data_IF_716476811331
#
_entry.id   IF_716476811331
#
_cell.length_a   1.000
_cell.length_b   1.000
_cell.length_c   1.000
_cell.angle_alpha   90.00
_cell.angle_beta   90.00
_cell.angle_gamma   90.00
#
_symmetry.space_group_name_H-M   'P 1'
#
loop_
_entity.id
_entity.type
_entity.pdbx_description
1 polymer ?
#
# COMPACT_ATOMS: atom_id res chain seq x y z
N UNK A 1 -12.54 11.87 -26.49
CA UNK A 1 -11.76 13.20 -26.11
C UNK A 1 -11.99 13.33 -27.85
N UNK A 2 -11.92 14.74 -27.81
CA UNK A 2 -11.84 15.92 -29.07
C UNK A 2 -11.33 16.50 -29.04
N UNK A 3 -9.87 15.60 -30.01
CA UNK A 3 -8.64 16.52 -30.37
C UNK A 3 -9.16 17.40 -31.65
N UNK A 4 -8.89 18.83 -31.11
CA UNK A 4 -8.52 19.80 -32.30
C UNK A 4 -7.25 20.10 -32.64
N UNK A 5 -7.17 19.65 -33.58
CA UNK A 5 -5.68 19.80 -34.54
C UNK A 5 -5.50 21.21 -34.88
N UNK A 6 -4.78 22.16 -34.27
CA UNK A 6 -4.29 23.48 -34.39
C UNK A 6 -2.73 23.92 -35.46
N UNK A 7 -1.94 22.72 -35.81
CA UNK A 7 -1.18 22.44 -36.41
C UNK A 7 -0.26 21.08 -36.86
N UNK A 8 -0.05 20.90 -37.69
CA UNK A 8 1.27 19.73 -37.94
C UNK A 8 1.53 19.28 -36.71
N UNK A 9 1.52 18.37 -36.65
CA UNK A 9 2.21 17.54 -35.09
C UNK A 9 1.35 18.57 -33.79
N UNK A 10 0.56 19.05 -33.91
CA UNK A 10 -0.23 20.46 -32.46
C UNK A 10 -1.85 19.60 -32.47
N UNK A 11 -1.93 19.35 -31.83
CA UNK A 11 -3.32 19.22 -31.30
C UNK A 11 -3.81 19.80 -29.70
N UNK A 12 -4.67 20.62 -29.96
CA UNK A 12 -5.45 20.68 -28.50
C UNK A 12 -6.38 19.98 -28.18
N UNK A 13 -6.10 19.51 -26.81
CA UNK A 13 -6.41 17.80 -25.56
C UNK A 13 -7.21 18.95 -24.93
N UNK A 14 -8.90 19.21 -25.48
CA UNK A 14 -9.82 19.45 -24.28
C UNK A 14 -9.74 18.54 -22.94
N UNK A 15 -9.67 18.92 -21.75
CA UNK A 15 -9.82 18.18 -20.81
C UNK A 15 -11.68 18.16 -20.18
N UNK A 16 -12.57 17.64 -20.48
CA UNK A 16 -14.05 17.11 -20.24
C UNK A 16 -14.00 16.97 -18.47
N UNK A 17 -14.42 18.05 -17.90
CA UNK A 17 -14.43 18.12 -16.22
C UNK A 17 -15.46 17.59 -15.85
N UNK A 18 -15.96 15.97 -16.07
CA UNK A 18 -16.58 14.88 -15.53
C UNK A 18 -16.81 15.54 -14.25
N UNK A 19 -17.86 15.92 -13.74
CA UNK A 19 -18.39 16.85 -12.29
C UNK A 19 -18.78 15.02 -12.18
N UNK A 20 -18.19 14.93 -10.85
CA UNK A 20 -18.48 13.68 -9.48
C UNK A 20 -18.48 14.25 -8.73
N UNK A 21 -20.13 13.98 -8.58
CA UNK A 21 -21.11 14.55 -7.11
C UNK A 21 -20.74 13.77 -6.03
N UNK A 22 -19.56 14.25 -5.35
CA UNK A 22 -18.94 13.23 -4.36
C UNK A 22 -20.20 13.92 -3.09
N UNK A 23 -20.94 12.99 -2.40
CA UNK A 23 -22.26 13.00 -1.75
C UNK A 23 -21.26 12.76 0.05
N UNK A 24 -19.75 12.64 0.41
CA UNK A 24 -19.42 12.23 1.30
C UNK A 24 -19.08 13.58 2.40
N UNK A 25 -19.50 13.83 3.59
CA UNK A 25 -19.29 14.97 3.91
C UNK A 25 -17.75 15.07 4.33
N UNK A 26 -17.46 15.97 4.24
CA UNK A 26 -16.24 17.06 3.99
C UNK A 26 -15.31 16.59 5.15
N UNK A 27 -16.02 15.97 6.46
CA UNK A 27 -15.77 15.67 7.88
C UNK A 27 -15.50 14.31 7.88
N UNK A 28 -16.50 13.26 6.96
CA UNK A 28 -15.81 11.97 6.75
C UNK A 28 -14.41 11.86 6.10
N UNK A 29 -14.53 12.50 5.24
CA UNK A 29 -13.58 12.40 4.03
C UNK A 29 -12.00 12.63 4.99
N UNK A 30 -11.93 13.63 5.49
CA UNK A 30 -11.05 14.10 6.49
C UNK A 30 -10.65 12.62 7.36
N UNK A 31 -11.66 12.18 8.26
CA UNK A 31 -11.75 11.48 9.34
C UNK A 31 -10.97 9.61 8.14
N UNK A 32 -11.39 9.57 7.91
CA UNK A 32 -11.00 8.14 6.62
C UNK A 32 -9.22 8.60 6.19
N UNK A 33 -9.48 9.86 5.60
CA UNK A 33 -7.52 10.04 5.31
C UNK A 33 -7.14 9.98 6.88
N UNK A 34 -7.11 10.74 7.99
CA UNK A 34 -6.14 10.50 9.14
C UNK A 34 -6.05 9.65 9.68
N UNK A 35 -7.17 8.64 9.62
CA UNK A 35 -7.18 6.89 9.95
C UNK A 35 -6.45 6.14 9.11
N UNK A 36 -6.29 6.08 7.68
CA UNK A 36 -5.46 6.19 6.66
C UNK A 36 -3.85 6.26 6.80
N UNK A 37 -3.80 7.70 7.59
CA UNK A 37 -2.71 7.65 7.37
C UNK A 37 -1.85 7.29 9.43
N UNK A 38 -2.36 7.54 9.96
CA UNK A 38 -2.29 6.90 11.36
C UNK A 38 -2.07 5.38 11.11
N UNK A 39 -2.72 4.83 10.35
CA UNK A 39 -1.78 3.59 9.91
C UNK A 39 -1.26 3.12 9.19
N UNK A 40 -0.64 3.70 8.33
CA UNK A 40 0.41 3.98 7.50
C UNK A 40 1.95 4.09 8.62
N UNK A 41 1.43 4.89 9.46
CA UNK A 41 2.76 5.63 10.35
C UNK A 41 2.97 4.44 11.31
N UNK A 42 2.10 3.77 12.11
CA UNK A 42 1.66 2.89 13.03
C UNK A 42 2.92 1.53 12.53
N UNK A 43 2.35 0.97 11.28
CA UNK A 43 3.27 0.16 10.63
C UNK A 43 4.63 0.14 10.36
N UNK A 44 4.89 1.88 9.71
CA UNK A 44 5.95 1.92 9.08
C UNK A 44 6.85 1.86 10.62
N UNK A 45 6.98 2.85 11.54
CA UNK A 45 7.02 3.33 12.63
C UNK A 45 7.31 1.86 14.16
N UNK A 46 6.41 1.81 14.17
CA UNK A 46 5.82 0.92 15.33
C UNK A 46 6.15 -0.91 14.67
N UNK A 47 6.18 -1.08 13.50
CA UNK A 47 6.84 -2.28 12.84
C UNK A 47 8.18 -2.06 11.35
N UNK A 48 8.05 -1.84 10.89
CA UNK A 48 9.12 -1.83 9.81
C UNK A 48 10.18 -1.45 10.04
N UNK A 49 10.57 -0.10 11.32
CA UNK A 49 11.74 0.46 11.45
C UNK A 49 12.08 -0.40 12.85
N UNK A 50 11.32 -1.60 13.46
CA UNK A 50 12.09 -1.94 14.51
C UNK A 50 12.18 -3.54 14.22
N UNK A 51 11.52 -4.09 13.15
CA UNK A 51 12.79 -5.61 12.97
C UNK A 51 12.60 -5.44 10.92
N UNK A 52 13.16 -4.17 10.33
CA UNK A 52 13.12 -4.43 8.88
C UNK A 52 14.64 -3.67 8.84
N UNK A 53 15.53 -3.90 8.24
CA UNK A 53 16.47 -3.25 7.59
C UNK A 53 16.24 -2.18 6.48
N UNK A 54 16.03 -0.74 6.99
CA UNK A 54 16.08 0.25 6.07
C UNK A 54 16.88 0.58 4.85
N UNK A 55 17.97 0.50 5.18
CA UNK A 55 18.80 0.87 4.03
C UNK A 55 18.90 -0.61 3.12
N UNK A 56 17.84 -1.26 3.24
CA UNK A 56 17.76 -2.78 2.20
C UNK A 56 16.30 -2.07 1.70
N UNK A 57 15.70 -0.98 2.12
CA UNK A 57 14.12 -1.36 1.67
C UNK A 57 14.20 0.26 0.89
N UNK A 58 13.27 0.56 -0.63
CA UNK A 58 13.48 1.64 -0.92
C UNK A 58 11.95 1.99 -1.14
N UNK A 59 11.24 2.92 -0.71
CA UNK A 59 9.67 3.74 -0.98
C UNK A 59 9.63 3.64 -2.65
N UNK A 60 8.98 2.91 -2.97
CA UNK A 60 8.56 3.61 -4.42
C UNK A 60 7.73 4.48 -5.16
N UNK A 61 6.40 3.80 -4.30
CA UNK A 61 5.23 4.69 -4.84
C UNK A 61 3.89 4.45 -3.44
N UNK A 62 3.08 4.80 -2.82
CA UNK A 62 1.69 4.80 -2.07
C UNK A 62 0.65 5.71 -2.24
N UNK A 63 -0.49 5.01 -2.37
CA UNK A 63 -1.53 5.76 -2.38
C UNK A 63 -2.59 5.38 -1.29
N UNK A 64 -3.61 5.88 -1.60
CA UNK A 64 -4.54 5.91 0.25
C UNK A 64 -4.45 4.50 0.79
N UNK A 65 -4.52 3.75 0.31
CA UNK A 65 -4.65 2.22 1.09
C UNK A 65 -3.51 1.56 0.33
N UNK A 66 -2.63 1.85 -0.32
CA UNK A 66 -1.56 1.14 -0.75
C UNK A 66 0.14 1.34 -1.08
N UNK A 67 1.07 0.80 -0.51
CA UNK A 67 2.33 1.14 -0.80
C UNK A 67 3.33 -0.06 -1.40
N UNK A 68 4.41 0.52 -1.86
CA UNK A 68 5.10 -0.21 -3.03
C UNK A 68 6.84 0.31 -2.69
N UNK A 69 7.00 -1.29 -2.10
CA UNK A 69 8.50 -0.79 -1.44
C UNK A 69 9.66 -1.69 -2.68
N UNK A 70 10.43 -1.59 -2.95
CA UNK A 70 11.63 -2.36 -3.60
C UNK A 70 12.80 -3.09 -2.40
N UNK A 71 12.98 -4.17 -2.50
CA UNK A 71 13.51 -4.82 -1.21
C UNK A 71 14.71 -5.23 -1.93
N UNK A 72 16.02 -5.09 -0.98
CA UNK A 72 17.26 -5.45 -1.74
C UNK A 72 17.44 -6.89 -1.03
N UNK A 73 17.21 -7.70 -1.97
CA UNK A 73 16.78 -9.24 -1.56
C UNK A 73 18.17 -10.23 -2.19
N UNK A 74 17.74 -11.22 -2.14
CA UNK A 74 18.79 -12.51 -2.82
C UNK A 74 18.34 -12.58 -3.90
N UNK A 75 18.97 -12.87 -4.95
CA UNK A 75 18.68 -13.44 -6.64
C UNK A 75 18.40 -14.55 -6.44
N UNK A 76 18.44 -15.39 -5.54
CA UNK A 76 18.48 -16.74 -5.60
C UNK A 76 17.21 -16.93 -4.81
N UNK A 77 16.52 -16.20 -3.86
CA UNK A 77 14.97 -16.33 -3.02
C UNK A 77 14.02 -16.00 -3.99
N UNK A 78 14.11 -15.44 -5.20
CA UNK A 78 13.30 -15.33 -6.64
C UNK A 78 12.13 -14.27 -5.16
N UNK A 79 10.74 -14.10 -6.47
CA UNK A 79 9.63 -12.94 -5.55
C UNK A 79 9.17 -13.92 -4.05
N UNK A 80 9.63 -15.12 -3.84
CA UNK A 80 9.13 -15.38 -2.61
C UNK A 80 9.62 -15.67 -1.42
N UNK A 81 10.43 -14.59 -1.36
CA UNK A 81 11.50 -13.66 -0.26
C UNK A 81 10.66 -12.85 0.49
N UNK A 82 9.59 -12.15 -0.25
CA UNK A 82 9.17 -11.00 0.98
C UNK A 82 10.35 -10.11 1.52
N UNK A 83 9.95 -9.92 2.69
CA UNK A 83 11.04 -9.63 3.97
C UNK A 83 11.76 -9.86 4.72
N UNK A 84 11.77 -11.37 3.98
CA UNK A 84 12.66 -12.17 4.60
C UNK A 84 14.74 -12.31 4.46
N UNK A 85 15.00 -11.87 3.26
CA UNK A 85 16.13 -10.66 3.28
C UNK A 85 16.63 -9.71 3.83
N UNK A 86 15.66 -8.91 4.32
CA UNK A 86 15.88 -7.43 4.91
C UNK A 86 15.17 -7.34 6.57
N UNK A 87 14.62 -8.80 7.32
CA UNK A 87 14.80 -8.58 8.63
C UNK A 87 15.73 -9.05 9.49
N UNK A 88 15.52 -7.34 10.31
CA UNK A 88 16.89 -7.59 11.28
C UNK A 88 16.89 -8.01 12.33
N UNK A 89 15.45 -7.84 13.14
CA UNK A 89 14.97 -8.42 14.36
C UNK A 89 13.66 -9.74 13.85
N UNK A 90 14.55 -11.08 14.09
CA UNK A 90 13.19 -12.10 13.29
C UNK A 90 12.89 -12.27 14.18
N UNK A 91 12.85 -12.12 16.00
CA UNK A 91 12.48 -11.71 16.95
C UNK A 91 11.28 -11.23 17.32
N UNK A 92 11.49 -10.28 17.05
CA UNK A 92 10.41 -9.13 17.24
C UNK A 92 9.15 -9.05 16.05
N UNK A 93 9.47 -9.41 14.43
CA UNK A 93 9.29 -10.00 13.62
C UNK A 93 8.38 -10.80 13.88
N UNK A 94 8.19 -12.07 14.37
CA UNK A 94 7.90 -13.07 14.50
C UNK A 94 6.92 -12.93 15.87
N UNK A 95 6.74 -12.36 16.99
CA UNK A 95 6.41 -12.25 17.80
C UNK A 95 5.21 -10.96 17.42
N UNK A 96 5.27 -10.14 16.47
CA UNK A 96 4.35 -9.11 16.41
C UNK A 96 3.47 -9.46 14.67
N UNK A 97 4.66 -9.68 13.83
CA UNK A 97 3.78 -9.89 12.40
C UNK A 97 2.35 -10.27 12.41
N UNK A 98 1.95 -11.30 13.11
CA UNK A 98 0.09 -11.34 13.55
C UNK A 98 -0.34 -10.28 13.66
N UNK A 99 0.14 -8.49 14.22
CA UNK A 99 -0.86 -7.84 14.55
C UNK A 99 -0.98 -7.01 12.80
N UNK A 100 -0.06 -6.94 11.90
CA UNK A 100 0.01 -6.10 10.86
C UNK A 100 -0.79 -6.92 9.90
N UNK A 101 -0.44 -8.59 9.72
CA UNK A 101 -0.79 -9.45 8.72
C UNK A 101 -1.47 -10.31 9.04
N UNK A 102 -2.41 -10.84 8.24
CA UNK A 102 -3.44 -11.96 8.24
C UNK A 102 -2.56 -13.09 8.83
N UNK A 103 -2.80 -14.24 9.44
CA UNK A 103 -2.64 -15.50 10.31
C UNK A 103 -2.02 -16.26 8.76
N UNK A 104 -0.86 -16.90 8.93
CA UNK A 104 0.22 -17.40 7.62
C UNK A 104 -0.65 -18.82 7.82
N UNK A 105 -1.23 -19.06 8.11
CA UNK A 105 -2.60 -20.20 8.14
C UNK A 105 -3.00 -20.23 6.83
N UNK A 106 -2.79 -19.90 5.57
CA UNK A 106 -3.34 -19.68 4.39
C UNK A 106 -3.04 -18.83 3.31
N UNK A 107 -3.50 -19.00 2.15
CA UNK A 107 -2.70 -18.42 0.88
C UNK A 107 -3.30 -16.89 0.89
N UNK A 108 -1.78 -16.13 1.61
CA UNK A 108 -0.98 -15.19 1.65
C UNK A 108 -2.08 -13.59 0.59
N UNK A 109 -2.71 -14.15 -0.28
CA UNK A 109 -2.99 -13.51 -1.56
C UNK A 109 -4.51 -13.27 -1.24
N UNK A 110 -5.44 -13.75 -0.44
CA UNK A 110 -6.19 -13.89 -0.27
C UNK A 110 -7.44 -13.55 1.11
N UNK A 111 -6.58 -13.43 2.03
CA UNK A 111 -6.53 -13.01 3.66
C UNK A 111 -6.59 -11.77 3.67
N UNK A 112 -7.78 -11.09 3.92
CA UNK A 112 -7.55 -9.19 4.35
C UNK A 112 -7.83 -9.69 5.82
N UNK A 113 -7.34 -8.63 6.63
CA UNK A 113 -7.14 -8.51 7.85
C UNK A 113 -7.81 -7.11 7.96
N UNK A 114 -8.80 -6.50 8.77
CA UNK A 114 -9.45 -5.41 8.90
C UNK A 114 -8.40 -4.47 10.07
N UNK A 115 -7.95 -3.83 9.28
CA UNK A 115 -7.04 -2.65 10.28
C UNK A 115 -5.41 -3.34 10.21
N UNK A 116 -5.37 -4.18 8.91
CA UNK A 116 -4.18 -5.08 8.39
C UNK A 116 -3.90 -4.82 7.23
N UNK A 117 -2.71 -5.66 6.78
CA UNK A 117 -2.03 -5.29 5.58
C UNK A 117 -2.16 -6.95 4.81
N UNK A 118 -2.59 -6.46 3.55
CA UNK A 118 -2.61 -7.78 2.70
C UNK A 118 -1.27 -7.67 1.90
N UNK A 119 -0.51 -8.56 1.09
CA UNK A 119 0.35 -8.42 0.06
C UNK A 119 -0.48 -8.88 -1.26
N UNK A 120 -0.55 -7.89 -1.95
CA UNK A 120 -1.27 -7.06 -3.06
C UNK A 120 -0.71 -8.00 -4.03
N UNK A 121 0.78 -7.65 -4.24
CA UNK A 121 1.40 -8.35 -5.52
C UNK A 121 3.17 -8.37 -4.96
N UNK A 122 4.00 -9.25 -5.35
CA UNK A 122 5.66 -9.68 -4.89
C UNK A 122 5.94 -9.84 -6.39
N UNK A 123 7.10 -8.95 -7.07
CA UNK A 123 7.70 -9.52 -7.88
C UNK A 123 9.18 -9.60 -7.41
N UNK A 124 10.18 -10.00 -8.48
CA UNK A 124 11.87 -10.71 -7.72
C UNK A 124 12.35 -9.42 -6.79
N UNK A 125 11.74 -7.91 -7.30
CA UNK A 125 12.38 -7.09 -6.08
C UNK A 125 11.41 -6.51 -5.70
N UNK A 126 10.23 -6.43 -5.45
CA UNK A 126 9.09 -5.40 -5.35
C UNK A 126 8.06 -6.16 -4.68
N UNK A 127 7.61 -5.62 -3.48
CA UNK A 127 6.37 -5.81 -2.44
C UNK A 127 5.21 -4.90 -2.55
N UNK A 128 4.60 -5.30 -3.15
CA UNK A 128 3.06 -4.21 -2.90
C UNK A 128 2.30 -4.78 -1.78
N UNK A 129 2.42 -3.45 -0.74
CA UNK A 129 1.23 -3.93 0.55
C UNK A 129 -0.18 -2.75 -0.01
N UNK A 130 -1.32 -3.70 0.55
CA UNK A 130 -2.33 -2.98 0.48
C UNK A 130 -3.07 -2.80 2.47
N UNK A 131 -2.74 -1.40 2.81
CA UNK A 131 -4.15 -1.52 4.15
C UNK A 131 -5.73 -1.75 3.97
N UNK A 132 -6.05 -2.78 4.61
CA UNK A 132 -7.16 -2.89 4.53
C UNK A 132 -7.94 -1.72 5.59
N UNK A 133 -8.58 -0.64 4.89
CA UNK A 133 -9.31 0.18 5.93
C UNK A 133 -10.95 -0.62 5.41
N UNK A 134 -11.54 -0.76 7.35
CA UNK A 134 -12.64 -0.53 6.71
C UNK A 134 -13.21 0.75 6.20
N UNK A 135 -14.45 0.19 5.29
CA UNK A 135 -15.19 0.94 4.39
C UNK A 135 -16.04 1.45 5.90
N UNK A 136 -15.79 2.38 6.30
CA UNK A 136 -17.01 3.17 7.07
C UNK A 136 -18.26 3.10 6.67
N UNK A 137 -19.23 1.78 6.20
CA UNK A 137 -20.46 1.91 6.21
C UNK A 137 -21.22 2.64 7.79
N UNK A 138 -20.83 3.63 7.48
CA UNK A 138 -22.30 4.74 8.33
C UNK A 138 -22.77 5.34 7.13
N UNK A 139 -23.09 4.65 6.28
CA UNK A 139 -24.47 5.83 5.47
C UNK A 139 -25.58 5.83 6.77
N UNK A 140 -25.44 6.64 7.20
CA UNK A 140 -26.72 6.98 7.51
C UNK A 140 -27.82 6.60 7.75
#
# INVERSE_FOLDING_TARGET
>A
MDDQKLADDVYAVQMNPETCACKTSLQVAYFVLDNAKYQYLNFIYNFMYMCLDMDKLHFVEGDTDSAYWAVSGDINAEHKQQFNSVIKDKQFYDENAKYFFPTIEGDLFDEKKILGLAIERERTEMVALQFVLQHVALLS
#
